data_IF_195810867082
#
_entry.id   IF_195810867082
#
_cell.length_a   1.000
_cell.length_b   1.000
_cell.length_c   1.000
_cell.angle_alpha   90.00
_cell.angle_beta   90.00
_cell.angle_gamma   90.00
#
_symmetry.space_group_name_H-M   'P 1'
#
loop_
_entity.id
_entity.type
_entity.pdbx_description
1 polymer ?
#
# COMPACT_ATOMS: atom_id res chain seq x y z
N UNK A 1 -8.08 -14.43 3.51
CA UNK A 1 -8.24 -14.16 4.86
C UNK A 1 -9.03 -13.02 5.63
N UNK A 2 -9.84 -13.38 6.02
CA UNK A 2 -10.38 -12.74 6.99
C UNK A 2 -10.58 -11.77 8.28
N UNK A 3 -9.91 -10.76 8.84
CA UNK A 3 -10.08 -10.67 10.31
C UNK A 3 -10.88 -9.42 10.85
N UNK A 4 -11.41 -9.54 11.91
CA UNK A 4 -12.38 -8.04 12.14
C UNK A 4 -12.10 -8.03 14.10
N UNK A 5 -11.74 -6.57 13.97
CA UNK A 5 -11.57 -6.23 15.17
C UNK A 5 -12.52 -5.05 15.60
N UNK A 6 -13.65 -4.65 16.40
CA UNK A 6 -13.91 -3.57 16.16
C UNK A 6 -14.60 -2.96 15.13
N UNK A 7 -14.19 -1.78 14.82
CA UNK A 7 -14.64 -1.33 13.38
C UNK A 7 -13.52 -1.31 12.36
N UNK A 8 -12.50 -1.94 12.23
CA UNK A 8 -11.73 -2.63 12.26
C UNK A 8 -11.89 -3.95 10.74
N UNK A 9 -11.25 -3.53 9.76
CA UNK A 9 -11.86 -5.29 8.99
C UNK A 9 -10.45 -5.24 8.21
N UNK A 10 -9.80 -6.19 8.18
CA UNK A 10 -8.43 -6.93 7.11
C UNK A 10 -8.78 -7.89 6.42
N UNK A 11 -9.21 -7.99 4.62
CA UNK A 11 -9.44 -8.22 3.83
C UNK A 11 -7.87 -8.86 2.93
N UNK A 12 -7.33 -10.10 3.04
CA UNK A 12 -6.66 -11.02 2.24
C UNK A 12 -6.73 -11.88 1.36
N UNK A 13 -6.59 -11.21 -0.05
CA UNK A 13 -6.59 -12.08 -1.21
C UNK A 13 -5.23 -12.18 -2.31
N UNK A 14 -5.22 -13.34 -2.75
CA UNK A 14 -4.25 -13.35 -4.06
C UNK A 14 -4.99 -12.57 -5.73
N UNK A 15 -4.90 -11.95 -6.70
CA UNK A 15 -4.36 -11.82 -7.78
C UNK A 15 -3.54 -12.04 -8.74
N UNK A 16 -3.76 -13.00 -9.47
CA UNK A 16 -2.61 -13.62 -9.97
C UNK A 16 -1.55 -13.92 -9.40
N UNK A 17 -0.31 -13.33 -9.77
CA UNK A 17 1.12 -13.31 -8.22
C UNK A 17 0.75 -12.50 -7.74
N UNK A 18 -0.07 -11.46 -6.95
CA UNK A 18 -0.03 -10.68 -6.30
C UNK A 18 -1.23 -11.28 -4.45
N UNK A 19 -0.42 -11.08 -3.50
CA UNK A 19 -0.93 -10.62 -2.70
C UNK A 19 -1.69 -9.16 -1.98
N UNK A 20 -2.79 -8.87 -1.60
CA UNK A 20 -3.14 -7.90 -1.64
C UNK A 20 -3.77 -8.11 -0.05
N UNK A 21 -3.73 -7.14 1.15
CA UNK A 21 -3.71 -7.02 1.80
C UNK A 21 -4.57 -5.67 2.36
N UNK A 22 -6.04 -5.64 2.68
CA UNK A 22 -6.64 -4.36 2.72
C UNK A 22 -7.36 -4.10 3.73
N UNK A 23 -7.03 -2.91 5.00
CA UNK A 23 -7.82 -2.72 5.85
C UNK A 23 -8.54 -1.92 5.45
N UNK A 24 -9.90 -2.11 6.11
CA UNK A 24 -11.22 -1.00 6.09
C UNK A 24 -11.37 -0.49 7.82
N UNK A 25 -11.57 0.50 7.94
CA UNK A 25 -12.28 1.16 8.96
C UNK A 25 -13.35 1.52 8.81
N UNK A 26 -14.73 1.28 9.58
CA UNK A 26 -16.05 1.64 8.99
C UNK A 26 -16.78 1.80 7.80
N UNK A 27 -15.95 0.64 7.29
CA UNK A 27 -15.97 0.44 5.49
C UNK A 27 -15.29 1.06 4.65
N UNK A 28 -14.38 2.10 5.24
CA UNK A 28 -13.38 2.71 3.96
C UNK A 28 -12.23 2.00 4.22
N UNK A 29 -11.57 1.92 2.96
CA UNK A 29 -10.39 1.07 2.76
C UNK A 29 -9.28 2.40 3.15
N UNK A 30 -8.74 2.04 4.36
CA UNK A 30 -7.62 2.82 4.68
C UNK A 30 -6.05 2.64 4.66
N UNK A 31 -5.93 1.44 3.83
CA UNK A 31 -4.75 1.18 4.04
C UNK A 31 -4.82 -0.35 3.20
N UNK A 32 -3.81 -0.20 1.98
CA UNK A 32 -3.31 -1.45 1.12
C UNK A 32 -1.95 -1.81 0.87
N UNK A 33 -1.71 -3.36 1.16
CA UNK A 33 -0.56 -4.05 1.40
C UNK A 33 -0.13 -4.55 0.32
N UNK A 34 0.36 -5.00 -0.51
CA UNK A 34 0.76 -4.96 -1.89
C UNK A 34 1.96 -6.02 -1.67
N UNK A 35 2.31 -7.63 -2.05
CA UNK A 35 3.30 -8.15 -2.04
C UNK A 35 3.03 -9.18 -2.80
N UNK A 36 4.43 -9.76 -3.42
CA UNK A 36 4.03 -11.18 -4.17
C UNK A 36 3.85 -12.43 -3.81
N UNK A 37 3.14 -13.45 -4.56
CA UNK A 37 2.58 -14.22 -3.00
C UNK A 37 3.87 -15.54 -3.18
N UNK A 38 4.62 -15.33 -3.77
CA UNK A 38 6.06 -15.75 -3.67
C UNK A 38 7.07 -15.85 -2.44
N UNK A 39 6.18 -14.46 -2.02
CA UNK A 39 7.29 -13.59 -1.04
C UNK A 39 8.64 -12.97 -1.59
N UNK A 40 8.81 -12.69 -2.87
CA UNK A 40 10.09 -12.26 -3.41
C UNK A 40 9.84 -11.06 -3.39
N UNK A 41 10.88 -9.97 -3.77
CA UNK A 41 11.16 -8.86 -3.75
C UNK A 41 10.28 -8.17 -4.65
N UNK A 42 9.87 -7.28 -4.47
CA UNK A 42 9.25 -5.86 -5.86
C UNK A 42 10.21 -5.26 -6.66
N UNK A 43 9.95 -5.06 -7.74
CA UNK A 43 10.80 -4.53 -8.78
C UNK A 43 10.36 -3.37 -9.21
N UNK A 44 11.00 -2.53 -9.49
CA UNK A 44 10.91 -1.20 -9.66
C UNK A 44 9.25 -0.85 -10.50
N UNK A 45 9.09 -1.88 -11.71
CA UNK A 45 7.94 -1.59 -12.61
C UNK A 45 6.82 -2.06 -12.10
N UNK A 46 6.74 -3.49 -11.11
CA UNK A 46 5.87 -3.95 -10.43
C UNK A 46 5.43 -2.87 -8.97
N UNK A 47 6.39 -1.94 -9.25
CA UNK A 47 6.04 -0.78 -8.04
C UNK A 47 5.22 0.17 -8.94
N UNK A 48 5.61 0.86 -9.83
CA UNK A 48 4.99 1.41 -11.03
C UNK A 48 3.39 0.96 -11.16
N UNK A 49 3.41 0.02 -11.62
CA UNK A 49 2.36 -0.78 -12.10
C UNK A 49 0.91 -0.67 -10.38
N UNK A 50 1.55 -0.62 -9.60
CA UNK A 50 0.94 -1.05 -8.23
C UNK A 50 0.39 0.50 -7.98
N UNK A 51 2.02 1.78 -8.20
CA UNK A 51 1.21 3.30 -7.73
C UNK A 51 -0.21 3.82 -8.77
N UNK A 52 0.01 3.08 -10.25
CA UNK A 52 -0.73 3.63 -11.14
C UNK A 52 -2.23 3.24 -11.12
N UNK A 53 -2.38 2.07 -10.65
CA UNK A 53 -3.42 1.43 -10.20
C UNK A 53 -4.37 2.06 -8.93
N UNK A 54 -3.59 2.67 -7.83
CA UNK A 54 -3.77 2.93 -6.89
C UNK A 54 -3.50 4.44 -7.14
N UNK A 55 -3.65 5.47 -7.98
CA UNK A 55 -3.85 6.82 -8.28
C UNK A 55 -5.56 6.90 -8.35
N UNK A 56 -6.05 7.67 -7.81
CA UNK A 56 -7.14 8.31 -8.22
C UNK A 56 -7.08 9.49 -9.16
N UNK A 57 -8.39 9.03 -10.04
CA UNK A 57 -8.54 10.29 -11.34
C UNK A 57 -7.74 11.48 -11.25
N UNK A 58 -7.36 11.99 -11.79
CA UNK A 58 -5.91 13.42 -11.75
C UNK A 58 -5.40 13.72 -10.76
N UNK A 59 -4.74 12.52 -10.37
CA UNK A 59 -3.57 12.91 -9.54
C UNK A 59 -1.88 11.92 -9.97
N UNK A 60 -0.96 12.32 -9.20
CA UNK A 60 0.22 11.85 -9.70
C UNK A 60 0.93 11.33 -8.49
N UNK A 61 1.54 10.25 -8.23
CA UNK A 61 2.62 10.09 -7.61
C UNK A 61 4.10 10.80 -7.92
N UNK A 62 4.50 12.02 -6.35
CA UNK A 62 6.16 11.83 -6.35
C UNK A 62 6.48 11.13 -5.57
N UNK A 63 7.90 10.66 -5.99
CA UNK A 63 8.90 10.21 -4.74
C UNK A 63 9.44 11.15 -3.98
N UNK A 64 9.54 10.78 -2.92
CA UNK A 64 10.43 11.83 -1.41
C UNK A 64 11.44 11.00 -1.96
N UNK A 65 12.85 11.85 -1.16
CA UNK A 65 14.32 11.02 -1.26
C UNK A 65 14.32 10.09 -0.10
N UNK A 66 14.94 9.25 -0.33
CA UNK A 66 14.82 7.77 0.07
C UNK A 66 15.54 8.06 1.38
N UNK A 67 15.06 7.08 2.28
CA UNK A 67 16.03 7.53 3.82
C UNK A 67 16.40 6.18 4.03
N UNK A 68 17.25 5.95 4.52
CA UNK A 68 17.95 4.68 5.01
C UNK A 68 17.48 3.20 3.94
N UNK A 69 17.59 3.65 2.99
CA UNK A 69 17.04 2.57 1.38
C UNK A 69 14.92 2.33 1.63
N UNK A 70 14.66 3.02 2.50
CA UNK A 70 13.25 3.23 2.60
C UNK A 70 12.78 4.04 1.23
N UNK A 71 11.90 3.81 0.35
CA UNK A 71 11.10 4.56 -0.76
C UNK A 71 10.06 5.06 -0.17
N UNK A 72 9.53 6.02 -0.50
CA UNK A 72 8.20 6.66 -0.36
C UNK A 72 7.40 7.24 -1.02
N UNK A 73 6.28 7.35 -1.43
CA UNK A 73 5.96 8.58 -2.84
C UNK A 73 4.29 9.11 -1.80
N UNK A 74 4.43 10.45 -2.39
CA UNK A 74 3.06 11.13 -1.74
C UNK A 74 2.19 11.67 -3.27
N UNK A 75 1.27 11.20 -2.57
CA UNK A 75 -0.07 11.85 -4.04
C UNK A 75 -0.17 13.18 -3.98
N UNK A 76 -0.83 13.30 -4.98
CA UNK A 76 -0.57 15.08 -5.64
C UNK A 76 -1.64 15.49 -4.89
N UNK A 77 -2.98 14.92 -4.34
CA UNK A 77 -3.97 15.86 -3.57
C UNK A 77 -3.43 15.88 -2.27
N UNK A 78 -2.69 14.96 -1.32
CA UNK A 78 -1.95 14.93 -0.52
C UNK A 78 -2.62 14.03 0.90
N UNK A 79 -3.79 13.11 -0.03
CA UNK A 79 -4.51 12.09 0.96
C UNK A 79 -3.66 10.81 1.47
N UNK A 80 -3.01 10.32 0.75
CA UNK A 80 -2.78 9.10 0.73
C UNK A 80 -0.83 9.14 -0.18
N UNK A 81 -0.50 8.24 0.82
CA UNK A 81 1.27 8.16 0.70
C UNK A 81 1.34 6.75 0.16
N UNK A 82 2.86 6.37 -0.48
CA UNK A 82 2.98 5.08 -0.21
C UNK A 82 4.46 4.53 0.33
N UNK A 83 4.90 3.52 1.20
CA UNK A 83 5.80 2.69 1.58
C UNK A 83 6.27 2.01 1.26
N UNK A 84 7.69 1.91 0.57
CA UNK A 84 7.85 0.69 0.40
C UNK A 84 9.80 0.46 1.21
N UNK A 85 9.71 -0.33 2.33
CA UNK A 85 10.78 -0.35 3.58
C UNK A 85 11.89 -1.10 2.80
N UNK A 86 12.79 -0.54 3.20
CA UNK A 86 14.26 -1.50 2.82
C UNK A 86 14.15 -3.18 2.70
N UNK A 87 13.48 -3.80 3.43
CA UNK A 87 13.11 -4.94 3.48
C UNK A 87 12.79 -5.57 1.78
N UNK A 88 12.07 -4.79 0.73
CA UNK A 88 11.70 -4.56 -0.85
C UNK A 88 10.67 -5.40 -0.59
N UNK A 89 9.91 -5.67 0.38
CA UNK A 89 9.26 -7.08 -0.28
C UNK A 89 7.59 -7.01 -0.13
N UNK A 90 6.86 -5.51 -0.10
CA UNK A 90 6.00 -5.20 0.48
C UNK A 90 6.01 -3.55 0.02
N UNK A 91 5.18 -3.43 -0.64
CA UNK A 91 4.29 -2.05 -0.53
C UNK A 91 3.45 -1.81 0.26
N UNK A 92 3.42 -0.27 0.60
CA UNK A 92 2.23 -0.19 1.59
C UNK A 92 1.73 0.86 0.99
N UNK A 93 0.38 1.22 0.68
CA UNK A 93 -0.65 2.58 0.46
C UNK A 93 -1.64 2.71 0.95
N UNK A 94 -1.12 4.34 1.53
CA UNK A 94 -2.49 4.38 2.85
C UNK A 94 -2.72 5.45 2.96
N UNK A 95 -3.83 6.15 3.30
CA UNK A 95 -4.12 7.70 3.90
C UNK A 95 -3.10 7.99 5.25
N UNK A 96 -2.21 9.49 4.88
CA UNK A 96 -1.69 9.99 5.28
C UNK A 96 -2.19 10.33 6.86
N UNK A 97 -3.34 10.26 6.93
CA UNK A 97 -4.07 9.86 8.88
C UNK A 97 -4.52 9.08 9.28
N UNK A 98 -3.75 8.02 8.74
CA UNK A 98 -3.83 6.83 9.11
C UNK A 98 -2.77 6.25 9.92
N UNK A 99 -3.44 5.83 11.47
CA UNK A 99 -2.32 5.43 12.54
C UNK A 99 -3.08 4.05 12.92
N UNK A 100 -1.87 3.05 13.03
CA UNK A 100 -2.85 1.63 12.67
C UNK A 100 -2.95 1.23 13.87
N UNK A 101 -3.78 1.00 14.46
CA UNK A 101 -4.29 0.82 15.74
C UNK A 101 -3.98 -0.73 16.44
N UNK A 102 -3.40 -1.01 17.03
CA UNK A 102 -2.54 -2.11 18.05
C UNK A 102 -3.79 -2.99 18.18
#
# INVERSE_FOLDING_TARGET
>A
MLEEKGDVRKVGYTIGVMAVVIDFVGGISRREGFAKADTSALKENEIQQILDISAAPNTTWKEDPAVQGDKKWKRSDGQVEAFFPARQTYLVVQDVRWVPTE
#
